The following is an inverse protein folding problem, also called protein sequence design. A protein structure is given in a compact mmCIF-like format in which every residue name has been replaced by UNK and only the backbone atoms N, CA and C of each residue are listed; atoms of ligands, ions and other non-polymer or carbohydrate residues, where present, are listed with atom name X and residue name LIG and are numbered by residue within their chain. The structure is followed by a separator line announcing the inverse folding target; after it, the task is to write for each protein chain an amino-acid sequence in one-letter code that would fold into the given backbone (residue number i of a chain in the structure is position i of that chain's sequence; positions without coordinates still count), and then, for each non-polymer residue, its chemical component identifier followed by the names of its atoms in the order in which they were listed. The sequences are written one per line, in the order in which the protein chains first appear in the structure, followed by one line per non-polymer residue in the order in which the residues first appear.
data_IF_467024048965
#
_entry.id   IF_467024048965
#
_cell.length_a   1.000
_cell.length_b   1.000
_cell.length_c   1.000
_cell.angle_alpha   90.00
_cell.angle_beta   90.00
_cell.angle_gamma   90.00
#
_symmetry.space_group_name_H-M   'P 1'
#
loop_
_entity.id
_entity.type
_entity.pdbx_description
1 polymer ?
#
# COMPACT_ATOMS: atom_id res chain seq x y z
N UNK A 1 9.25 5.08 27.87
CA UNK A 1 8.77 3.61 27.76
C UNK A 1 7.59 4.04 27.01
N UNK A 2 7.01 3.94 25.61
CA UNK A 2 6.23 4.07 24.89
C UNK A 2 5.92 2.49 24.64
N UNK A 3 5.48 1.43 25.49
CA UNK A 3 4.93 0.45 25.42
C UNK A 3 3.64 0.36 24.24
N UNK A 4 3.71 0.34 22.94
CA UNK A 4 3.05 0.68 22.14
C UNK A 4 2.12 -0.43 21.87
N UNK A 5 1.41 -1.19 22.51
CA UNK A 5 1.06 -2.84 22.23
C UNK A 5 -0.09 -2.37 21.48
N UNK A 6 -0.53 -1.53 20.89
CA UNK A 6 -1.09 -1.13 19.45
C UNK A 6 -1.52 -0.91 18.21
N UNK A 7 -0.09 -1.59 17.53
CA UNK A 7 0.06 -1.47 15.82
C UNK A 7 -0.54 -2.90 15.83
N UNK A 8 -1.37 -3.57 16.43
CA UNK A 8 -2.38 -4.54 15.81
C UNK A 8 -2.96 -4.34 13.62
N UNK A 9 -1.83 -4.48 13.09
CA UNK A 9 -2.30 -4.56 11.62
C UNK A 9 -3.72 -5.82 11.70
N UNK A 10 -4.32 -5.14 11.81
CA UNK A 10 -6.00 -5.98 11.57
C UNK A 10 -6.31 -7.47 10.69
N UNK A 11 -5.78 -7.10 9.57
CA UNK A 11 -5.96 -7.79 8.73
C UNK A 11 -5.14 -8.94 8.82
N UNK A 12 -4.10 -9.39 9.31
CA UNK A 12 -3.18 -10.65 9.22
C UNK A 12 -2.66 -11.14 10.58
N UNK A 13 -3.53 -10.86 11.10
CA UNK A 13 -2.49 -11.14 13.01
C UNK A 13 -1.37 -10.88 13.45
N UNK A 14 -0.76 -10.16 12.88
CA UNK A 14 0.67 -9.97 12.63
C UNK A 14 0.62 -8.78 13.74
N UNK A 15 2.05 -9.33 15.11
CA UNK A 15 1.91 -8.46 16.31
C UNK A 15 3.24 -8.22 15.94
N UNK A 16 3.77 -6.48 15.86
CA UNK A 16 5.10 -6.36 16.09
C UNK A 16 5.47 -5.80 17.45
N UNK A 17 6.82 -6.60 18.21
CA UNK A 17 7.05 -5.65 19.73
C UNK A 17 8.26 -4.17 19.25
N UNK A 18 7.55 -2.59 19.52
CA UNK A 18 8.82 -1.81 18.96
C UNK A 18 9.17 -1.62 20.60
N UNK A 19 10.24 -1.05 20.19
CA UNK A 19 11.30 -0.35 21.43
C UNK A 19 12.03 0.95 20.59
N UNK A 20 10.87 2.14 21.38
CA UNK A 20 11.97 3.82 20.51
C UNK A 20 12.79 3.80 21.66
N UNK A 21 13.91 4.37 21.59
CA UNK A 21 15.24 5.28 21.81
C UNK A 21 15.24 6.24 21.75
N UNK A 22 15.36 7.13 22.33
CA UNK A 22 15.79 8.43 21.73
C UNK A 22 16.97 8.35 22.20
N UNK A 23 17.49 10.05 21.76
CA UNK A 23 18.87 10.76 21.61
C UNK A 23 20.09 10.27 21.33
N UNK A 24 21.72 10.55 21.43
CA UNK A 24 22.61 10.61 20.30
C UNK A 24 23.32 8.91 20.67
N UNK A 25 22.44 8.39 21.47
CA UNK A 25 22.88 7.12 21.90
C UNK A 25 22.24 5.92 21.29
N UNK A 26 20.82 6.48 21.00
CA UNK A 26 19.93 5.62 19.95
C UNK A 26 20.65 4.62 18.90
N UNK A 27 20.77 3.28 18.83
CA UNK A 27 21.29 2.61 17.90
C UNK A 27 22.80 2.20 17.98
N UNK A 28 23.18 2.40 19.63
CA UNK A 28 24.69 1.92 20.02
C UNK A 28 23.81 0.30 20.40
N UNK A 29 24.63 -0.54 20.31
CA UNK A 29 25.03 -1.91 20.77
C UNK A 29 24.23 -2.38 22.23
N UNK A 30 25.22 -1.62 23.19
CA UNK A 30 24.99 -1.67 24.79
C UNK A 30 23.75 -0.90 25.46
N UNK A 31 23.18 -0.46 24.19
CA UNK A 31 21.62 0.10 24.45
C UNK A 31 20.57 -0.53 24.51
N UNK A 32 20.79 -1.85 24.07
CA UNK A 32 19.77 -2.55 23.41
C UNK A 32 19.70 -3.74 24.42
N UNK A 33 18.81 -3.40 24.65
CA UNK A 33 18.52 -5.21 25.24
C UNK A 33 17.82 -6.53 24.31
N UNK A 34 18.86 -7.38 24.25
CA UNK A 34 17.67 -7.65 23.31
C UNK A 34 17.62 -9.40 24.17
N UNK A 35 17.45 -9.79 25.26
CA UNK A 35 16.74 -10.82 26.16
C UNK A 35 15.63 -10.05 26.45
N UNK A 36 15.27 -8.74 26.96
CA UNK A 36 14.60 -8.26 27.24
C UNK A 36 13.39 -8.30 26.23
N UNK A 37 13.85 -7.60 25.08
CA UNK A 37 13.05 -7.92 23.54
C UNK A 37 12.73 -9.26 23.25
N UNK A 38 13.50 -10.25 22.75
CA UNK A 38 12.83 -11.83 23.36
C UNK A 38 11.63 -11.80 24.07
N UNK A 39 11.82 -11.45 25.27
CA UNK A 39 11.00 -12.05 25.99
C UNK A 39 9.43 -11.30 26.23
N UNK A 40 9.83 -10.04 25.41
CA UNK A 40 8.61 -9.21 24.92
C UNK A 40 7.65 -9.60 23.64
N UNK A 41 8.46 -9.97 23.04
CA UNK A 41 8.01 -10.55 22.00
C UNK A 41 7.38 -12.48 22.23
N UNK A 42 7.52 -12.68 23.07
CA UNK A 42 7.03 -14.37 23.58
C UNK A 42 5.66 -13.73 24.66
N UNK A 43 5.66 -12.71 25.29
CA UNK A 43 4.93 -12.26 26.30
C UNK A 43 4.01 -11.33 25.56
N UNK A 44 3.54 -10.92 24.76
CA UNK A 44 2.73 -10.71 23.57
C UNK A 44 2.50 -11.05 21.98
N UNK A 45 3.21 -12.79 22.65
CA UNK A 45 2.64 -14.22 20.91
C UNK A 45 2.92 -12.81 19.72
N UNK A 46 3.87 -12.00 19.41
CA UNK A 46 4.41 -11.19 18.51
C UNK A 46 5.50 -12.07 17.59
N UNK A 47 5.14 -12.28 16.15
CA UNK A 47 5.29 -12.38 15.25
C UNK A 47 6.88 -12.48 14.89
N UNK A 48 7.15 -10.33 14.99
CA UNK A 48 8.37 -10.08 14.71
C UNK A 48 8.97 -9.21 15.59
N UNK A 49 9.94 -8.25 15.51
CA UNK A 49 10.69 -7.28 16.77
C UNK A 49 11.52 -6.02 15.96
N UNK A 50 10.92 -5.63 15.92
CA UNK A 50 11.92 -4.00 15.42
C UNK A 50 12.23 -3.34 16.55
N UNK A 51 13.25 -2.38 15.76
CA UNK A 51 13.90 -1.62 16.47
C UNK A 51 13.82 -0.01 15.87
N UNK A 52 13.35 1.12 16.63
CA UNK A 52 13.23 2.37 15.78
C UNK A 52 14.37 3.19 16.57
N UNK A 53 15.24 3.74 15.61
CA UNK A 53 16.22 4.94 16.09
C UNK A 53 16.80 5.95 15.27
N UNK A 54 17.36 6.51 15.77
CA UNK A 54 17.84 7.98 15.05
C UNK A 54 18.81 7.24 13.91
N UNK A 55 19.90 6.48 13.89
CA UNK A 55 21.12 5.84 12.97
C UNK A 55 21.39 4.42 14.11
N UNK A 56 21.79 3.70 13.14
CA UNK A 56 22.27 2.34 13.66
C UNK A 56 23.61 1.71 12.93
N UNK A 57 24.57 1.44 14.15
CA UNK A 57 25.97 1.43 13.05
C UNK A 57 26.54 0.22 13.83
N UNK A 58 27.47 -0.54 13.43
CA UNK A 58 28.81 -1.03 14.17
C UNK A 58 28.02 -2.83 13.52
N UNK A 59 29.16 -3.30 12.92
CA UNK A 59 29.06 -4.87 12.66
C UNK A 59 28.49 -5.50 13.98
N UNK A 60 28.81 -5.41 14.60
CA UNK A 60 28.48 -5.97 16.14
C UNK A 60 26.67 -6.32 16.76
N UNK A 61 25.93 -4.96 16.10
CA UNK A 61 24.95 -4.60 16.11
C UNK A 61 23.95 -5.70 15.50
N UNK A 62 24.73 -5.81 14.36
CA UNK A 62 23.75 -6.44 12.73
C UNK A 62 23.75 -7.78 13.27
N UNK A 63 25.08 -8.35 13.54
CA UNK A 63 24.94 -9.70 14.15
C UNK A 63 24.29 -10.09 15.05
N UNK A 64 24.01 -9.23 16.05
CA UNK A 64 22.88 -9.63 16.91
C UNK A 64 21.61 -9.79 16.60
N UNK A 65 21.63 -8.29 15.83
CA UNK A 65 20.00 -8.36 15.02
C UNK A 65 19.31 -9.73 14.26
N UNK A 66 20.65 -10.40 13.53
CA UNK A 66 20.71 -11.41 12.51
C UNK A 66 20.20 -12.68 13.59
N UNK A 67 21.00 -12.49 14.70
CA UNK A 67 21.06 -13.92 15.59
C UNK A 67 19.43 -13.88 16.43
N UNK A 68 18.82 -12.96 16.87
CA UNK A 68 17.66 -12.59 17.54
C UNK A 68 16.24 -12.22 16.36
N UNK A 69 16.26 -12.20 14.96
CA UNK A 69 15.79 -11.82 14.21
C UNK A 69 15.04 -10.60 14.34
N UNK A 70 15.89 -9.10 14.60
CA UNK A 70 15.47 -8.15 14.73
C UNK A 70 15.49 -6.91 13.61
N UNK A 71 14.51 -6.49 13.21
CA UNK A 71 14.41 -5.21 11.89
C UNK A 71 14.76 -4.13 12.73
N UNK A 72 15.58 -3.53 11.90
CA UNK A 72 16.19 -2.26 12.28
C UNK A 72 15.42 -0.64 11.45
N UNK A 73 15.03 -0.15 11.91
CA UNK A 73 13.93 1.30 10.86
C UNK A 73 14.72 2.32 11.49
N UNK A 74 15.59 2.70 11.00
CA UNK A 74 15.72 4.44 11.52
C UNK A 74 15.11 5.57 11.06
N UNK A 75 15.33 6.94 11.32
CA UNK A 75 14.29 7.88 11.18
C UNK A 75 14.06 8.43 9.88
N UNK A 76 15.25 8.20 8.80
CA UNK A 76 14.66 7.88 7.42
C UNK A 76 14.06 7.13 7.13
N UNK A 77 14.48 5.78 7.30
CA UNK A 77 13.48 4.65 6.60
C UNK A 77 12.08 5.03 6.99
N UNK A 78 11.58 5.32 8.05
CA UNK A 78 10.31 5.79 8.16
C UNK A 78 9.62 6.73 7.42
N UNK A 79 10.48 8.09 7.77
CA UNK A 79 10.09 9.23 6.85
C UNK A 79 10.09 8.29 5.08
N UNK A 80 10.87 7.94 4.97
CA UNK A 80 10.42 7.82 3.41
C UNK A 80 9.24 6.71 3.71
N UNK A 81 8.93 5.77 4.48
CA UNK A 81 7.61 4.91 5.00
C UNK A 81 6.49 5.93 4.49
N UNK A 82 6.49 6.91 5.43
CA UNK A 82 4.96 7.63 5.82
C UNK A 82 5.08 8.63 4.23
N UNK A 83 5.96 9.03 3.64
CA UNK A 83 6.00 9.73 2.45
C UNK A 83 5.44 9.01 1.20
N UNK A 84 6.37 7.74 1.12
CA UNK A 84 5.49 6.85 -0.17
C UNK A 84 4.03 6.21 0.47
N UNK A 85 3.44 5.99 1.68
CA UNK A 85 2.28 5.16 1.77
C UNK A 85 1.17 6.64 1.78
N UNK A 86 1.97 7.94 1.56
CA UNK A 86 0.75 9.11 1.08
C UNK A 86 0.64 9.24 -0.35
N UNK A 87 1.74 8.55 -1.35
CA UNK A 87 1.89 8.74 -2.60
C UNK A 87 0.95 7.25 -3.09
N UNK A 88 1.59 6.11 -2.61
CA UNK A 88 1.09 4.91 -3.53
C UNK A 88 0.56 4.10 -2.09
N UNK A 89 -0.59 4.15 -1.71
CA UNK A 89 -1.31 3.24 -0.43
C UNK A 89 -0.55 2.02 -0.08
N UNK A 90 -0.24 1.02 0.45
CA UNK A 90 0.45 -0.02 0.69
C UNK A 90 -0.22 -0.79 1.70
N UNK A 91 -1.01 -2.43 1.51
CA UNK A 91 -1.66 -3.08 2.89
C UNK A 91 -0.67 -3.11 4.00
N UNK A 92 -1.59 -3.11 4.94
CA UNK A 92 -0.21 -3.90 6.12
C UNK A 92 0.34 -5.14 5.43
N UNK A 93 -0.25 -5.98 4.75
CA UNK A 93 0.62 -7.43 4.37
C UNK A 93 1.63 -7.23 3.89
N UNK A 94 1.66 -5.67 2.82
CA UNK A 94 2.59 -5.36 1.76
C UNK A 94 3.56 -5.20 3.17
N UNK A 95 3.60 -4.12 4.36
CA UNK A 95 4.07 -3.85 5.00
C UNK A 95 5.03 -4.98 5.84
N UNK A 96 4.19 -6.33 6.40
CA UNK A 96 4.27 -7.01 6.49
C UNK A 96 6.26 -7.62 6.04
N UNK A 97 6.18 -7.66 4.99
CA UNK A 97 7.72 -7.46 4.76
C UNK A 97 8.86 -7.33 4.96
N UNK A 98 8.74 -5.97 5.49
CA UNK A 98 9.74 -5.03 6.34
C UNK A 98 10.24 -5.88 7.48
N UNK A 99 8.98 -6.10 8.55
CA UNK A 99 9.58 -6.93 9.73
C UNK A 99 10.04 -8.30 9.65
N UNK A 100 9.67 -8.85 8.26
CA UNK A 100 10.37 -10.04 8.42
C UNK A 100 12.23 -10.18 7.46
N UNK A 101 12.45 -9.15 7.41
CA UNK A 101 14.12 -8.28 7.68
C UNK A 101 14.66 -8.76 8.25
N UNK A 102 16.36 -8.50 8.40
CA UNK A 102 16.69 -8.97 9.90
C UNK A 102 18.09 -7.50 9.62
N UNK A 103 18.41 -6.47 10.52
CA UNK A 103 19.38 -5.44 10.59
C UNK A 103 18.44 -4.42 9.88
N UNK A 104 19.27 -3.83 9.15
CA UNK A 104 18.73 -1.94 8.47
C UNK A 104 18.13 -2.84 7.52
N UNK A 105 16.77 -2.50 7.67
CA UNK A 105 15.52 -2.29 6.71
C UNK A 105 15.83 -2.03 5.21
N UNK A 106 15.80 -2.61 4.37
CA UNK A 106 15.42 -2.36 3.02
C UNK A 106 14.37 -2.16 2.54
N UNK A 107 13.58 -0.91 2.15
CA UNK A 107 12.41 -0.71 1.43
C UNK A 107 11.93 -1.16 0.03
N UNK A 108 13.19 -1.57 -0.51
CA UNK A 108 12.68 -1.95 -1.98
C UNK A 108 12.45 -3.02 -1.87
N UNK A 109 12.27 -4.31 -1.37
CA UNK A 109 10.86 -5.40 -0.69
C UNK A 109 9.84 -4.82 -0.93
N UNK A 110 9.18 -3.54 -0.79
CA UNK A 110 8.03 -2.84 -0.87
C UNK A 110 8.00 -2.97 -2.86
N UNK A 111 8.80 -2.61 -3.32
CA UNK A 111 8.47 -1.56 -4.59
C UNK A 111 8.01 -2.35 -5.94
N UNK A 112 7.97 -3.96 -5.76
CA UNK A 112 6.88 -4.99 -6.39
C UNK A 112 5.51 -4.47 -6.28
N UNK A 113 4.84 -3.90 -4.88
CA UNK A 113 3.31 -3.84 -4.28
C UNK A 113 2.91 -2.24 -4.72
N UNK A 114 4.39 -1.63 -5.01
CA UNK A 114 4.12 -0.19 -4.86
C UNK A 114 3.85 -0.09 -6.77
N UNK A 115 4.39 -1.01 -7.48
CA UNK A 115 4.40 -0.59 -8.96
C UNK A 115 3.52 -1.40 -9.36
N UNK A 116 3.19 -2.86 -8.87
CA UNK A 116 1.51 -2.72 -9.02
C UNK A 116 0.34 -2.05 -8.50
N UNK A 117 0.37 -0.94 -7.47
CA UNK A 117 -0.87 -0.28 -7.04
C UNK A 117 -0.64 0.31 -7.63
N UNK A 118 0.49 1.35 -8.38
CA UNK A 118 0.84 2.13 -9.01
C UNK A 118 -0.23 2.20 -10.57
N UNK A 119 0.42 0.58 -11.31
CA UNK A 119 0.40 0.25 -12.51
C UNK A 119 -1.75 0.21 -12.32
N UNK A 120 -2.52 -0.01 -11.42
CA UNK A 120 -3.50 -0.50 -11.15
C UNK A 120 -4.15 0.98 -11.25
N UNK A 121 -3.72 1.97 -10.79
CA UNK A 121 -4.52 3.23 -10.91
C UNK A 121 -4.29 3.88 -12.27
N UNK A 122 -2.95 4.04 -12.94
CA UNK A 122 -2.68 4.04 -13.99
C UNK A 122 -4.07 2.86 -15.47
N UNK A 123 -3.71 1.74 -15.04
CA UNK A 123 -5.00 1.36 -15.66
C UNK A 123 -6.50 1.72 -15.60
N UNK A 124 -7.02 2.29 -14.31
CA UNK A 124 -8.46 3.04 -14.17
C UNK A 124 -8.24 4.33 -15.06
N UNK A 125 -7.44 4.91 -15.04
CA UNK A 125 -7.22 6.53 -15.68
C UNK A 125 -7.06 5.76 -17.44
N UNK A 126 -6.56 5.02 -17.70
CA UNK A 126 -6.49 4.97 -19.02
C UNK A 126 -7.58 4.57 -19.65
N UNK A 127 -8.30 3.56 -19.13
CA UNK A 127 -10.02 2.64 -19.50
C UNK A 127 -10.75 3.51 -19.63
N UNK A 128 -10.56 4.45 -18.11
CA UNK A 128 -11.63 5.86 -18.33
C UNK A 128 -11.77 6.58 -18.98
N UNK A 129 -10.35 7.22 -18.92
CA UNK A 129 -10.10 7.91 -20.15
C UNK A 129 -10.36 7.93 -21.70
N UNK A 130 -10.46 6.42 -21.99
CA UNK A 130 -10.48 5.32 -23.44
C UNK A 130 -12.33 5.94 -23.73
N UNK A 131 -12.73 5.32 -22.78
CA UNK A 131 -14.48 5.40 -22.41
C UNK A 131 -14.83 6.49 -22.49
N UNK A 132 -14.55 7.82 -21.51
CA UNK A 132 -14.78 8.76 -21.93
C UNK A 132 -14.95 9.47 -23.10
N UNK A 133 -13.30 9.55 -23.73
CA UNK A 133 -13.64 10.29 -25.32
C UNK A 133 -14.30 9.32 -26.60
N UNK A 134 -14.47 8.14 -25.99
CA UNK A 134 -15.63 7.72 -27.14
C UNK A 134 -17.05 7.69 -26.97
N UNK A 135 -17.22 8.24 -25.65
CA UNK A 135 -19.14 8.66 -25.28
C UNK A 135 -19.21 9.71 -26.50
N UNK A 136 -18.50 10.43 -27.35
CA UNK A 136 -19.09 11.25 -28.18
C UNK A 136 -18.76 11.19 -29.48
N UNK A 137 -18.69 9.62 -29.83
CA UNK A 137 -17.72 9.08 -31.14
C UNK A 137 -19.59 8.53 -31.38
N UNK A 138 -19.99 8.88 -33.20
CA UNK A 138 -21.10 8.60 -33.57
C UNK A 138 -21.12 7.05 -34.23
N UNK A 139 -19.83 6.80 -34.11
CA UNK A 139 -19.55 5.28 -35.13
C UNK A 139 -20.03 4.26 -34.07
N UNK A 140 -19.14 4.73 -33.12
CA UNK A 140 -19.35 4.00 -31.59
C UNK A 140 -20.34 3.73 -31.09
N UNK A 141 -21.19 4.53 -30.57
CA UNK A 141 -22.12 5.47 -29.74
C UNK A 141 -21.58 5.11 -28.48
N UNK A 142 -20.40 5.29 -28.21
CA UNK A 142 -19.62 5.54 -27.26
C UNK A 142 -19.66 3.97 -26.76
N UNK A 143 -19.41 3.27 -26.84
CA UNK A 143 -19.48 1.86 -26.68
C UNK A 143 -18.31 0.72 -26.52
N UNK A 144 -17.48 0.50 -26.15
CA UNK A 144 -16.23 -0.49 -26.87
C UNK A 144 -16.22 -1.76 -25.94
N UNK A 145 -15.51 -2.81 -26.64
CA UNK A 145 -15.36 -4.31 -26.34
C UNK A 145 -14.39 -3.98 -25.35
N UNK A 146 -13.84 -5.06 -24.54
CA UNK A 146 -13.10 -5.27 -23.90
C UNK A 146 -11.42 -5.18 -24.93
N UNK A 147 -11.31 -5.75 -25.96
CA UNK A 147 -10.57 -5.55 -27.11
C UNK A 147 -10.08 -4.69 -27.95
N UNK A 148 -11.00 -3.42 -28.10
CA UNK A 148 -10.73 -2.25 -28.13
C UNK A 148 -10.37 -1.20 -27.53
N UNK A 149 -11.03 -1.77 -25.95
CA UNK A 149 -10.26 -0.70 -24.96
C UNK A 149 -8.67 -1.05 -25.13
N UNK A 150 -8.28 -2.56 -24.78
CA UNK A 150 -6.96 -3.04 -25.01
C UNK A 150 -6.36 -2.51 -26.32
N UNK A 151 -6.54 -2.54 -27.34
CA UNK A 151 -6.17 -1.73 -28.48
C UNK A 151 -5.54 -0.39 -28.18
N UNK A 152 -6.28 0.37 -27.27
CA UNK A 152 -5.83 1.82 -26.89
C UNK A 152 -5.12 2.16 -26.05
N UNK A 153 -5.20 1.28 -25.16
CA UNK A 153 -4.54 1.33 -23.78
C UNK A 153 -3.01 0.44 -23.86
N UNK A 154 -2.85 -0.59 -24.30
CA UNK A 154 -1.73 -1.24 -24.65
C UNK A 154 -0.74 -0.60 -25.28
N UNK A 155 -0.64 0.48 -25.94
CA UNK A 155 -0.02 1.74 -26.88
C UNK A 155 0.42 2.55 -25.89
N UNK A 156 -0.11 3.01 -24.54
CA UNK A 156 0.25 4.15 -23.76
C UNK A 156 1.35 3.52 -22.82
N UNK A 157 2.54 5.14 -23.36
CA UNK A 157 3.63 4.86 -22.86
C UNK A 157 3.87 4.83 -21.59
N UNK A 158 2.77 5.24 -20.57
CA UNK A 158 2.70 5.52 -19.58
C UNK A 158 3.39 3.71 -18.80
N UNK A 159 3.13 2.94 -19.61
CA UNK A 159 3.15 1.12 -19.03
C UNK A 159 4.24 0.71 -19.77
N UNK A 160 5.18 0.50 -18.30
CA UNK A 160 6.88 -0.33 -19.17
C UNK A 160 6.54 -1.52 -19.49
N UNK A 161 5.27 -2.39 -19.05
CA UNK A 161 4.98 -3.37 -19.55
C UNK A 161 3.63 -3.68 -20.10
N UNK A 162 3.45 -3.89 -21.16
CA UNK A 162 2.36 -4.03 -21.86
C UNK A 162 0.82 -4.20 -20.82
N UNK A 163 -0.41 -3.84 -20.99
CA UNK A 163 -1.30 -3.84 -19.92
C UNK A 163 -1.78 -6.17 -20.43
N UNK A 164 -2.05 -6.66 -19.82
CA UNK A 164 -3.08 -7.90 -20.40
C UNK A 164 -4.46 -7.51 -20.33
N UNK A 165 -5.20 -8.21 -21.50
CA UNK A 165 -6.59 -8.40 -21.53
C UNK A 165 -7.21 -8.56 -20.23
N UNK A 166 -6.38 -9.54 -19.61
CA UNK A 166 -7.52 -10.00 -18.52
C UNK A 166 -7.35 -8.99 -16.94
N UNK A 167 -6.42 -8.49 -17.26
CA UNK A 167 -6.23 -6.90 -16.08
C UNK A 167 -7.10 -5.88 -16.74
N UNK A 168 -6.95 -5.37 -18.07
CA UNK A 168 -8.16 -4.33 -18.97
C UNK A 168 -9.87 -5.15 -18.24
N UNK A 169 -10.20 -6.32 -18.15
CA UNK A 169 -11.66 -6.72 -17.71
C UNK A 169 -11.36 -7.50 -16.34
N UNK A 170 -10.48 -6.99 -15.48
CA UNK A 170 -10.52 -7.11 -13.91
C UNK A 170 -10.74 -5.12 -13.55
N UNK A 171 -10.37 -4.91 -14.08
CA UNK A 171 -10.73 -3.28 -14.21
C UNK A 171 -11.96 -2.82 -14.45
N UNK A 172 -12.33 -3.03 -15.81
CA UNK A 172 -13.71 -2.82 -16.32
C UNK A 172 -14.90 -3.42 -14.74
N UNK A 173 -14.39 -4.60 -14.15
CA UNK A 173 -15.50 -5.28 -13.99
C UNK A 173 -15.39 -4.61 -12.04
N UNK A 174 -14.56 -4.19 -11.82
CA UNK A 174 -14.43 -3.01 -10.69
C UNK A 174 -15.21 -1.75 -11.04
N UNK A 175 -14.75 -1.47 -12.08
CA UNK A 175 -15.41 0.06 -12.09
C UNK A 175 -17.05 -0.27 -12.63
N UNK A 176 -17.13 -1.25 -13.37
CA UNK A 176 -18.64 -1.45 -13.31
C UNK A 176 -19.64 -1.94 -12.25
N UNK A 177 -19.06 -2.72 -11.19
CA UNK A 177 -19.29 -2.63 -9.88
C UNK A 177 -20.15 -1.54 -9.02
N UNK A 178 -21.54 -2.12 -8.73
CA UNK A 178 -22.53 -1.68 -8.10
C UNK A 178 -21.93 0.02 -7.41
N UNK A 179 -20.90 -0.53 -6.64
CA UNK A 179 -20.33 -0.22 -5.52
C UNK A 179 -19.59 1.29 -6.05
N UNK A 180 -19.39 1.06 -7.12
CA UNK A 180 -18.62 2.68 -8.02
C UNK A 180 -19.50 2.77 -9.56
N UNK A 181 -20.11 1.65 -10.26
CA UNK A 181 -20.66 2.65 -11.58
C UNK A 181 -20.74 3.39 -11.90
N UNK A 182 -19.45 3.25 -12.39
CA UNK A 182 -18.38 4.21 -12.91
C UNK A 182 -18.59 3.60 -14.93
N UNK A 183 -18.77 2.60 -15.31
CA UNK A 183 -19.02 2.18 -16.12
C UNK A 183 -19.90 1.02 -16.12
N UNK A 184 -20.91 1.43 -17.40
CA UNK A 184 -21.61 0.32 -17.70
C UNK A 184 -21.26 -0.55 -18.81
N UNK A 185 -22.17 -1.60 -18.47
CA UNK A 185 -21.88 -2.99 -19.90
C UNK A 185 -23.05 -2.86 -20.30
N UNK A 186 -23.72 -3.56 -21.84
CA UNK A 186 -25.23 -3.99 -22.56
C UNK A 186 -23.76 -5.15 -23.18
N UNK A 187 -24.83 -5.66 -24.23
CA UNK A 187 -24.55 -6.47 -25.00
C UNK A 187 -23.96 -6.03 -26.14
N UNK A 188 -23.42 -5.26 -25.92
CA UNK A 188 -22.10 -4.74 -27.27
C UNK A 188 -21.22 -4.53 -26.53
N UNK A 189 -20.62 -4.08 -25.29
CA UNK A 189 -19.38 -3.52 -24.51
C UNK A 189 -19.71 -2.52 -23.59
N UNK A 190 -18.70 -2.36 -23.05
CA UNK A 190 -18.89 -0.91 -22.01
C UNK A 190 -18.72 0.65 -22.66
N UNK A 191 -19.16 1.03 -21.96
CA UNK A 191 -19.27 2.85 -21.98
C UNK A 191 -19.02 2.98 -20.59
N UNK A 192 -19.20 4.78 -20.79
CA UNK A 192 -18.95 5.14 -19.50
C UNK A 192 -19.75 5.65 -18.91
N UNK A 193 -20.52 5.76 -17.83
CA UNK A 193 -21.95 5.95 -17.11
C UNK A 193 -21.67 7.80 -16.30
N UNK A 194 -20.15 7.97 -16.62
CA UNK A 194 -19.98 9.54 -15.95
C UNK A 194 -18.76 9.86 -16.32
N UNK A 195 -18.65 11.46 -15.84
CA UNK A 195 -16.95 12.17 -16.65
C UNK A 195 -16.33 11.48 -15.39
N UNK A 196 -14.54 11.28 -15.39
CA UNK A 196 -13.78 11.44 -14.88
C UNK A 196 -13.59 12.52 -13.48
N UNK A 197 -14.22 13.58 -13.45
CA UNK A 197 -14.37 14.02 -12.21
C UNK A 197 -15.56 13.56 -11.42
N UNK A 198 -16.52 13.17 -11.81
CA UNK A 198 -17.66 12.28 -11.35
C UNK A 198 -17.21 11.03 -10.69
N UNK A 199 -15.80 10.58 -11.34
CA UNK A 199 -15.33 9.18 -10.70
C UNK A 199 -14.50 9.36 -9.71
N UNK A 200 -13.69 10.47 -10.25
CA UNK A 200 -12.93 11.06 -8.57
C UNK A 200 -13.60 11.41 -7.69
N UNK A 201 -14.70 12.05 -7.62
CA UNK A 201 -15.61 12.52 -6.31
C UNK A 201 -16.24 11.65 -5.94
N UNK A 202 -16.41 10.23 -6.53
CA UNK A 202 -16.92 9.57 -6.20
C UNK A 202 -15.56 8.51 -4.82
N UNK A 203 -14.35 8.27 -5.35
CA UNK A 203 -13.79 7.42 -4.78
C UNK A 203 -13.08 8.43 -3.59
N UNK A 204 -13.51 10.31 -3.52
CA UNK A 204 -12.99 10.83 -2.36
C UNK A 204 -14.19 10.73 -1.68
N UNK A 205 -15.57 10.79 -1.87
CA UNK A 205 -16.71 9.99 -0.64
C UNK A 205 -16.12 9.35 -0.22
N UNK A 206 -15.86 7.93 -0.59
CA UNK A 206 -15.82 6.80 0.05
C UNK A 206 -14.66 7.18 1.25
N UNK A 207 -13.72 7.71 0.59
CA UNK A 207 -12.19 8.13 1.27
C UNK A 207 -12.59 9.03 2.79
N UNK A 208 -14.01 9.86 2.69
CA UNK A 208 -13.99 10.80 3.59
C UNK A 208 -14.80 9.84 4.83
N UNK A 209 -15.54 8.83 4.07
CA UNK A 209 -16.65 7.90 5.17
C UNK A 209 -15.63 7.46 5.73
N UNK A 210 -14.56 6.20 5.03
CA UNK A 210 -13.63 5.85 5.99
C UNK A 210 -12.96 6.45 6.76
N UNK A 211 -12.39 7.53 6.72
CA UNK A 211 -11.66 8.36 7.35
C UNK A 211 -12.10 9.01 8.74
N UNK A 212 -13.94 8.97 8.84
CA UNK A 212 -15.20 9.44 9.83
C UNK A 212 -15.06 8.30 10.81
N UNK A 213 -14.82 7.04 10.30
CA UNK A 213 -14.92 5.98 11.24
C UNK A 213 -13.58 5.80 12.43
N UNK A 214 -12.65 6.07 11.61
CA UNK A 214 -11.10 6.51 12.65
C UNK A 214 -11.88 7.33 13.59
N UNK A 215 -11.54 8.71 13.31
CA UNK A 215 -11.77 9.60 14.36
C UNK A 215 -13.33 9.04 15.04
N UNK A 216 -13.85 8.12 15.32
CA UNK A 216 -14.93 7.77 16.65
C UNK A 216 -14.48 6.45 17.22
N UNK A 217 -13.55 6.12 16.38
CA UNK A 217 -13.09 4.86 17.10
C UNK A 217 -11.95 5.56 18.36
N UNK A 218 -11.42 6.87 17.87
CA UNK A 218 -10.61 7.51 18.92
C UNK A 218 -10.87 8.27 20.15
N UNK A 219 -11.90 8.71 19.45
CA UNK A 219 -13.10 9.36 20.77
C UNK A 219 -13.55 8.90 22.22
N UNK A 220 -13.32 7.12 21.87
CA UNK A 220 -14.16 6.10 22.69
C UNK A 220 -13.72 5.39 23.61
N UNK A 221 -11.38 5.65 23.47
CA UNK A 221 -10.85 5.10 23.82
C UNK A 221 -10.37 6.64 25.01
#
# INVERSE_FOLDING_TARGET
HIDSDDFGVSATNAHAAWKIKSGDQAGQIEMIDFDTLKEHRKLHHADYSAIVGCSFRGERLFNRCREHKVALLDVDIMEQMIRNQAEIPLTGENYKKIFEQTGIVDLSVLDEARNQTERYGQLVDAIMGCLVSESQDEVTEGVLTSREIYRTVRDDERFSITPGLDEIEDILRFLESPLIGCVGKNKDGYYAVGSLNEVANKFQFYARNCKKINQSEEKTR
#
